data_IF_117971927726
#
_entry.id   IF_117971927726
#
_cell.length_a   1.000
_cell.length_b   1.000
_cell.length_c   1.000
_cell.angle_alpha   90.00
_cell.angle_beta   90.00
_cell.angle_gamma   90.00
#
_symmetry.space_group_name_H-M   'P 1'
#
loop_
_entity.id
_entity.type
_entity.pdbx_description
1 polymer ?
#
# COMPACT_ATOMS: atom_id res chain seq x y z
N UNK A 1 -17.53 18.50 5.65
CA UNK A 1 -17.43 17.31 6.47
C UNK A 1 -16.57 16.35 5.86
N UNK A 2 -17.32 16.10 4.50
CA UNK A 2 -16.28 15.23 3.59
C UNK A 2 -15.03 15.01 3.81
N UNK A 3 -14.86 16.42 3.14
CA UNK A 3 -12.67 16.72 3.65
C UNK A 3 -12.42 16.50 4.72
N UNK A 4 -13.76 16.61 6.23
CA UNK A 4 -12.93 16.78 7.72
C UNK A 4 -12.47 15.32 7.63
N UNK A 5 -13.25 14.53 7.08
CA UNK A 5 -13.49 12.52 7.42
C UNK A 5 -12.12 12.90 6.73
N UNK A 6 -12.07 12.34 5.59
CA UNK A 6 -10.85 12.34 4.92
C UNK A 6 -9.44 12.68 5.30
N UNK A 7 -9.98 13.86 5.65
CA UNK A 7 -8.41 14.15 6.60
C UNK A 7 -7.74 13.68 7.72
N UNK A 8 -9.02 13.17 8.74
CA UNK A 8 -8.74 12.90 9.95
C UNK A 8 -8.37 11.21 9.59
N UNK A 9 -8.76 10.61 8.58
CA UNK A 9 -8.31 8.80 8.18
C UNK A 9 -6.93 9.06 7.42
N UNK A 10 -6.55 10.13 6.36
CA UNK A 10 -5.05 10.46 6.10
C UNK A 10 -4.25 10.66 7.49
N UNK A 11 -4.60 11.34 8.45
CA UNK A 11 -3.70 11.59 9.70
C UNK A 11 -3.59 10.22 10.20
N UNK A 12 -4.83 10.02 10.43
CA UNK A 12 -5.10 8.17 11.36
C UNK A 12 -3.73 7.13 10.32
N UNK A 13 -4.16 6.80 9.32
CA UNK A 13 -3.19 5.98 8.51
C UNK A 13 -1.65 6.30 8.28
N UNK A 14 -1.41 7.37 7.88
CA UNK A 14 -0.19 7.69 8.05
C UNK A 14 0.64 7.58 9.28
N UNK A 15 -0.14 8.39 10.68
CA UNK A 15 0.81 7.66 11.85
C UNK A 15 0.64 6.33 12.41
N UNK A 16 -0.26 5.63 11.83
CA UNK A 16 -0.51 4.08 12.30
C UNK A 16 0.50 3.82 11.32
N UNK A 17 1.18 4.12 9.91
CA UNK A 17 2.26 3.85 8.67
C UNK A 17 3.57 3.99 9.48
N UNK A 18 3.70 4.65 10.10
CA UNK A 18 4.97 5.07 10.92
C UNK A 18 5.24 4.66 12.18
N UNK A 19 3.90 4.06 12.78
CA UNK A 19 4.12 2.75 14.10
C UNK A 19 4.14 2.08 13.71
N UNK A 20 3.20 1.30 13.33
CA UNK A 20 3.43 -0.25 13.16
C UNK A 20 4.37 -1.00 12.45
N UNK A 21 5.17 -2.05 12.98
CA UNK A 21 5.90 -2.55 12.25
C UNK A 21 5.84 -3.30 10.78
N UNK A 22 6.57 -3.46 9.59
CA UNK A 22 6.11 -4.25 8.45
C UNK A 22 5.40 -5.48 8.90
N UNK A 23 4.67 -5.74 8.31
CA UNK A 23 3.75 -7.04 7.76
C UNK A 23 4.94 -8.33 7.43
N UNK A 24 4.83 -9.41 7.19
CA UNK A 24 5.55 -10.55 6.23
C UNK A 24 5.44 -10.49 5.22
N UNK A 25 4.26 -10.01 4.75
CA UNK A 25 3.67 -9.72 3.51
C UNK A 25 4.29 -8.54 2.57
N UNK A 26 4.42 -7.38 3.56
CA UNK A 26 5.35 -6.36 3.09
C UNK A 26 6.57 -6.75 3.03
N UNK A 27 7.08 -7.29 3.51
CA UNK A 27 8.70 -7.53 3.44
C UNK A 27 9.02 -8.56 1.85
N UNK A 28 7.84 -8.78 1.45
CA UNK A 28 7.66 -9.50 -0.05
C UNK A 28 7.44 -8.34 -1.13
N UNK A 29 6.68 -7.62 -0.89
CA UNK A 29 5.93 -6.44 -1.64
C UNK A 29 6.92 -5.48 -1.78
N UNK A 30 7.93 -4.72 -0.95
CA UNK A 30 8.52 -3.70 -1.26
C UNK A 30 10.16 -3.83 -2.35
N UNK A 31 10.94 -5.51 -1.87
CA UNK A 31 11.29 -5.29 -2.82
C UNK A 31 11.19 -5.45 -4.61
N UNK A 32 9.90 -6.54 -4.67
CA UNK A 32 9.48 -6.47 -5.76
C UNK A 32 8.85 -5.54 -6.37
N UNK A 33 8.54 -4.62 -5.67
CA UNK A 33 8.22 -3.25 -6.40
C UNK A 33 9.49 -2.58 -6.69
N UNK A 34 10.33 -2.55 -6.01
CA UNK A 34 11.83 -1.52 -6.62
C UNK A 34 12.36 -2.65 -7.69
N UNK A 35 12.02 -3.91 -7.65
CA UNK A 35 12.96 -4.19 -8.91
C UNK A 35 11.81 -4.18 -10.11
N UNK A 36 10.46 -4.14 -9.84
CA UNK A 36 9.38 -3.36 -10.60
C UNK A 36 10.50 -2.13 -11.71
N UNK A 37 10.84 -1.08 -10.98
CA UNK A 37 11.26 0.08 -11.29
C UNK A 37 12.61 -0.32 -11.83
N UNK A 38 13.39 -1.11 -11.46
CA UNK A 38 15.03 -1.51 -11.67
C UNK A 38 15.01 -2.13 -13.02
N UNK A 39 14.28 -3.55 -13.24
CA UNK A 39 14.41 -4.00 -14.20
C UNK A 39 13.33 -3.80 -15.51
N UNK A 40 12.29 -3.01 -15.37
CA UNK A 40 11.38 -2.74 -16.53
C UNK A 40 10.28 -4.04 -16.42
N UNK A 41 10.33 -4.97 -15.33
CA UNK A 41 9.61 -6.18 -15.84
C UNK A 41 8.67 -6.28 -14.44
N UNK A 42 8.10 -7.14 -14.52
CA UNK A 42 6.79 -8.06 -13.34
C UNK A 42 7.39 -8.80 -13.01
N UNK A 43 8.37 -9.81 -12.86
CA UNK A 43 8.90 -10.91 -13.06
C UNK A 43 8.77 -11.48 -11.45
N UNK A 44 9.09 -10.62 -10.35
CA UNK A 44 9.09 -10.80 -9.46
C UNK A 44 7.65 -10.44 -8.60
N UNK A 45 7.61 -11.96 -7.59
CA UNK A 45 6.41 -11.80 -7.08
C UNK A 45 5.08 -12.11 -7.15
N UNK A 46 4.81 -12.44 -8.51
CA UNK A 46 3.83 -12.90 -9.46
C UNK A 46 2.31 -13.38 -9.09
N UNK A 47 2.11 -13.18 -7.94
CA UNK A 47 1.54 -13.72 -7.01
C UNK A 47 -0.51 -12.88 -7.17
N UNK A 48 0.21 -11.52 -7.43
CA UNK A 48 -1.09 -10.90 -7.38
C UNK A 48 -0.70 -10.05 -8.41
N UNK A 49 -1.53 -8.79 -8.60
CA UNK A 49 -1.30 -7.25 -9.48
C UNK A 49 -0.45 -6.62 -9.08
N UNK A 50 0.10 -5.85 -10.13
CA UNK A 50 1.88 -5.01 -9.98
C UNK A 50 1.54 -3.86 -9.55
N UNK A 51 -0.34 -3.62 -9.20
CA UNK A 51 -0.22 -1.86 -9.34
C UNK A 51 0.38 -0.98 -7.75
N UNK A 52 -0.14 -1.91 -6.80
CA UNK A 52 -0.34 -1.10 -5.40
C UNK A 52 1.00 -1.08 -5.08
N UNK A 53 2.29 -2.37 -4.95
CA UNK A 53 3.35 -2.34 -5.06
C UNK A 53 4.35 -1.21 -5.79
N UNK A 54 4.07 -1.40 -7.14
CA UNK A 54 4.85 -0.36 -7.79
C UNK A 54 4.37 1.10 -7.46
N UNK A 55 2.99 1.71 -7.50
CA UNK A 55 3.09 3.00 -6.93
C UNK A 55 3.26 2.56 -5.64
N UNK A 56 3.49 2.21 -4.19
CA UNK A 56 3.99 2.09 -3.13
C UNK A 56 5.80 2.30 -3.18
N UNK A 57 6.32 1.74 -3.81
CA UNK A 57 7.88 1.66 -4.36
C UNK A 57 7.86 3.05 -4.99
N UNK A 58 7.45 3.78 -5.47
CA UNK A 58 7.92 4.81 -6.47
C UNK A 58 8.47 5.75 -5.69
N UNK A 59 8.41 6.00 -3.90
CA UNK A 59 8.98 7.37 -3.59
C UNK A 59 10.13 6.50 -3.12
N UNK A 60 10.36 5.58 -2.62
CA UNK A 60 11.47 4.90 -2.68
C UNK A 60 12.26 4.34 -3.14
N UNK A 61 11.90 4.47 -4.36
CA UNK A 61 12.80 4.27 -5.14
C UNK A 61 13.57 5.38 -6.07
N UNK A 62 12.91 6.36 -5.52
CA UNK A 62 13.62 8.11 -5.98
C UNK A 62 14.54 7.91 -5.21
N UNK A 63 14.24 7.99 -3.66
CA UNK A 63 15.52 7.37 -2.48
C UNK A 63 17.05 6.65 -2.89
N UNK A 64 16.72 5.90 -3.94
CA UNK A 64 17.80 5.07 -4.46
C UNK A 64 18.61 3.96 -3.24
N UNK A 65 17.68 3.42 -2.45
CA UNK A 65 18.25 1.97 -1.24
C UNK A 65 18.85 1.05 -2.14
N UNK A 66 20.02 0.94 -1.31
CA UNK A 66 20.81 -0.63 -1.86
C UNK A 66 19.59 -1.65 -1.57
N UNK A 67 19.85 -2.40 -2.71
CA UNK A 67 19.06 -3.47 -3.20
C UNK A 67 20.09 -5.04 -3.75
N UNK A 68 19.92 -5.41 -3.37
CA UNK A 68 20.82 -7.05 -4.02
C UNK A 68 20.07 -7.78 -4.50
N UNK A 69 19.93 -7.26 -6.46
CA UNK A 69 18.93 -7.91 -7.39
C UNK A 69 19.91 -9.13 -7.92
N UNK A 70 21.15 -9.33 -7.40
CA UNK A 70 21.54 -10.86 -8.31
C UNK A 70 20.94 -12.07 -7.95
N UNK A 71 20.21 -12.21 -6.98
CA UNK A 71 19.60 -13.35 -6.49
C UNK A 71 18.94 -13.92 -7.60
N UNK A 72 18.12 -12.85 -8.54
CA UNK A 72 17.51 -13.34 -9.51
C UNK A 72 17.74 -13.99 -10.67
N UNK A 73 18.89 -13.85 -10.77
CA UNK A 73 19.90 -14.51 -11.87
C UNK A 73 20.15 -15.97 -11.18
N UNK A 74 20.13 -16.33 -10.19
CA UNK A 74 20.38 -18.01 -10.17
C UNK A 74 19.16 -19.26 -9.88
N UNK A 75 17.87 -18.36 -10.90
CA UNK A 75 16.96 -19.08 -11.37
C UNK A 75 15.76 -19.29 -9.91
N UNK A 76 14.74 -19.67 -10.24
CA UNK A 76 13.69 -19.43 -9.57
C UNK A 76 13.64 -20.10 -8.54
N UNK A 77 13.81 -19.75 -7.33
CA UNK A 77 13.66 -20.08 -5.35
C UNK A 77 12.14 -19.88 -5.25
N UNK A 78 11.69 -20.94 -4.60
CA UNK A 78 10.49 -20.19 -4.00
C UNK A 78 10.58 -19.58 -2.54
N UNK A 79 9.87 -18.21 -3.14
CA UNK A 79 9.70 -17.16 -1.92
C UNK A 79 11.14 -16.37 -1.99
N UNK A 80 11.58 -16.07 -3.00
CA UNK A 80 12.79 -14.92 -3.43
C UNK A 80 12.95 -13.91 -2.85
N UNK A 81 11.67 -13.33 -3.31
CA UNK A 81 11.05 -12.04 -2.98
C UNK A 81 11.33 -12.19 -0.97
N UNK A 82 10.91 -13.04 -0.06
CA UNK A 82 10.98 -13.05 1.41
C UNK A 82 12.72 -12.94 1.69
N UNK A 83 13.01 -13.68 0.89
CA UNK A 83 14.61 -13.36 1.14
C UNK A 83 15.53 -12.66 0.48
N UNK A 84 14.98 -11.73 -0.39
CA UNK A 84 15.40 -10.35 -0.78
C UNK A 84 15.58 -9.49 0.06
N UNK A 85 13.68 -9.15 0.43
CA UNK A 85 13.28 -8.55 1.93
C UNK A 85 14.02 -8.40 2.75
N UNK A 86 14.59 -9.62 3.32
CA UNK A 86 15.04 -10.02 4.59
C UNK A 86 16.52 -9.35 4.28
N UNK A 87 17.26 -9.56 2.86
CA UNK A 87 18.39 -9.06 3.29
C UNK A 87 18.17 -7.34 2.82
N UNK A 88 17.33 -6.82 2.73
CA UNK A 88 16.62 -5.29 2.29
C UNK A 88 17.20 -4.68 4.02
N UNK A 89 16.32 -5.52 4.33
CA UNK A 89 16.29 -5.02 6.23
C UNK A 89 17.38 -5.01 6.81
N UNK A 90 18.26 -5.98 6.97
CA UNK A 90 20.00 -6.50 7.31
C UNK A 90 20.86 -5.16 6.76
N UNK A 91 20.05 -4.86 5.19
CA UNK A 91 21.32 -4.12 4.79
C UNK A 91 21.39 -2.60 5.05
N UNK A 92 19.82 -2.30 5.53
CA UNK A 92 19.74 -1.32 6.00
C UNK A 92 18.98 -0.77 7.18
N UNK A 93 19.20 -1.78 7.67
CA UNK A 93 19.24 -1.80 9.66
C UNK A 93 17.54 -1.07 9.67
N UNK A 94 17.91 0.22 10.84
CA UNK A 94 16.10 0.99 11.07
C UNK A 94 15.84 1.82 10.16
N UNK A 95 17.06 2.06 9.18
CA UNK A 95 16.63 2.87 7.90
C UNK A 95 15.48 2.18 7.25
N UNK A 96 15.48 0.42 7.04
CA UNK A 96 14.61 0.10 6.34
C UNK A 96 12.82 0.22 7.00
N UNK A 97 12.55 0.65 8.23
CA UNK A 97 11.26 1.11 8.59
C UNK A 97 10.49 2.64 7.67
N UNK A 98 12.07 3.22 7.44
CA UNK A 98 11.21 4.68 6.81
C UNK A 98 10.83 4.95 5.20
N UNK A 99 12.15 3.27 4.97
CA UNK A 99 11.42 2.78 3.55
C UNK A 99 10.23 2.38 3.37
N UNK A 100 9.78 1.24 4.39
CA UNK A 100 8.43 0.92 4.23
C UNK A 100 6.89 2.28 4.70
N UNK A 101 7.80 3.43 5.83
CA UNK A 101 6.76 4.35 5.91
C UNK A 101 6.62 4.94 4.68
N UNK A 102 7.65 5.48 3.65
CA UNK A 102 7.22 5.73 2.68
C UNK A 102 6.00 5.02 1.92
N UNK A 103 6.85 4.05 1.35
CA UNK A 103 6.30 3.05 0.67
C UNK A 103 4.36 3.31 1.24
N UNK A 104 4.20 2.82 2.31
CA UNK A 104 2.61 2.95 2.81
C UNK A 104 2.21 4.19 2.77
N UNK A 105 3.11 4.98 2.69
CA UNK A 105 2.45 6.40 2.48
C UNK A 105 1.95 7.06 1.16
N UNK A 106 2.40 6.45 0.07
CA UNK A 106 1.92 6.54 -1.18
C UNK A 106 0.75 5.58 -1.71
N UNK A 107 0.25 4.42 -0.50
CA UNK A 107 -0.71 3.60 -0.97
C UNK A 107 -1.74 4.47 -0.31
N UNK A 108 -1.45 5.72 0.62
CA UNK A 108 -2.98 6.17 1.23
C UNK A 108 -4.46 7.06 0.17
N UNK A 109 -3.85 7.12 -0.92
CA UNK A 109 -4.48 7.62 -1.84
C UNK A 109 -5.83 6.69 -2.65
N UNK A 110 -5.27 5.36 -2.39
CA UNK A 110 -6.36 4.41 -2.56
C UNK A 110 -7.33 4.45 -1.75
N UNK A 111 -7.14 4.48 -0.58
CA UNK A 111 -8.39 4.23 0.71
C UNK A 111 -8.85 5.56 0.51
N UNK A 112 -8.63 6.54 0.33
CA UNK A 112 -9.24 7.97 0.55
C UNK A 112 -10.12 7.75 -1.01
N UNK A 113 -9.91 7.54 -2.18
CA UNK A 113 -10.85 7.21 -3.66
C UNK A 113 -11.81 6.47 -3.06
N UNK A 114 -11.48 5.28 -2.43
CA UNK A 114 -12.53 4.23 -1.91
C UNK A 114 -13.76 4.90 -1.06
N UNK A 115 -13.00 5.59 -0.07
CA UNK A 115 -13.85 6.36 0.62
C UNK A 115 -15.07 7.77 0.02
N UNK A 116 -14.31 8.28 -0.97
CA UNK A 116 -14.89 8.97 -1.95
C UNK A 116 -15.89 8.36 -2.77
N UNK A 117 -15.58 7.36 -3.35
CA UNK A 117 -16.78 6.24 -4.15
C UNK A 117 -17.96 5.91 -3.21
N UNK A 118 -17.59 5.28 -1.96
CA UNK A 118 -18.60 5.05 -1.73
C UNK A 118 -19.55 6.45 -0.53
N UNK A 119 -18.61 7.47 -0.46
CA UNK A 119 -19.59 8.86 -0.20
C UNK A 119 -20.55 9.02 -1.60
N UNK A 120 -19.82 9.40 -2.63
CA UNK A 120 -20.78 9.98 -4.29
C UNK A 120 -21.93 8.34 -4.15
N UNK A 121 -21.77 7.28 -4.32
CA UNK A 121 -22.61 6.24 -4.25
C UNK A 121 -23.93 6.18 -3.36
N UNK A 122 -23.76 6.60 -2.22
CA UNK A 122 -24.48 6.26 -1.12
C UNK A 122 -25.41 7.94 -1.36
N UNK A 123 -24.73 8.87 -1.43
CA UNK A 123 -25.40 10.46 -1.89
C UNK A 123 -26.09 10.01 -3.10
N UNK A 124 -25.74 9.60 -4.06
CA UNK A 124 -26.49 9.26 -5.17
C UNK A 124 -28.04 8.88 -4.79
N UNK A 125 -27.61 7.49 -4.17
CA UNK A 125 -29.23 7.06 -3.81
C UNK A 125 -30.01 7.13 -2.93
N UNK A 126 -29.22 7.91 -1.67
CA UNK A 126 -30.21 8.42 -0.78
C UNK A 126 -29.41 9.28 -0.07
N UNK A 127 -29.23 10.45 -0.74
CA UNK A 127 -28.92 11.97 -0.67
C UNK A 127 -27.91 12.19 0.89
N UNK A 128 -27.51 13.04 0.56
CA UNK A 128 -26.23 13.51 1.29
C UNK A 128 -25.81 13.15 2.66
N UNK A 129 -26.41 13.10 3.78
CA UNK A 129 -26.54 12.31 5.00
C UNK A 129 -25.89 10.87 4.95
N UNK A 130 -26.78 10.18 3.85
CA UNK A 130 -26.47 8.86 3.82
C UNK A 130 -25.27 8.96 2.88
N UNK A 131 -24.49 9.39 2.19
CA UNK A 131 -23.09 9.79 1.83
C UNK A 131 -22.63 9.84 3.18
N UNK A 132 -22.61 10.78 3.49
CA UNK A 132 -21.89 10.96 4.79
C UNK A 132 -21.33 9.73 5.74
N UNK A 133 -23.01 9.18 6.23
CA UNK A 133 -22.56 8.11 7.02
C UNK A 133 -22.12 7.00 6.60
N UNK A 134 -21.74 6.88 5.42
CA UNK A 134 -21.03 5.75 4.48
C UNK A 134 -19.33 6.14 4.38
N UNK A 135 -19.23 7.39 4.19
CA UNK A 135 -17.60 7.77 4.55
C UNK A 135 -17.37 7.63 6.15
N UNK A 136 -18.03 7.90 6.68
CA UNK A 136 -17.76 8.03 7.94
C UNK A 136 -17.59 6.65 8.48
N UNK A 137 -18.40 5.45 7.66
CA UNK A 137 -18.09 3.65 8.18
C UNK A 137 -16.77 3.96 7.93
N UNK A 138 -16.75 3.80 6.75
CA UNK A 138 -15.42 3.91 6.21
C UNK A 138 -13.98 4.13 6.31
N UNK A 139 -14.06 5.56 6.81
CA UNK A 139 -12.94 6.04 7.58
C UNK A 139 -12.94 5.52 9.00
N UNK A 140 -13.74 4.94 9.99
CA UNK A 140 -13.36 4.60 11.28
C UNK A 140 -13.54 3.42 10.94
N UNK A 141 -13.64 2.58 9.81
CA UNK A 141 -13.75 0.60 9.78
C UNK A 141 -12.16 0.38 10.62
N UNK A 142 -11.97 -0.41 11.01
CA UNK A 142 -10.72 -1.15 12.01
C UNK A 142 -10.30 -1.82 10.46
N UNK A 143 -10.79 -2.69 9.45
CA UNK A 143 -10.41 -3.56 8.76
C UNK A 143 -9.63 -2.40 7.84
N UNK A 144 -10.55 -1.27 7.33
CA UNK A 144 -9.74 -0.30 6.36
C UNK A 144 -8.41 0.04 7.01
N UNK A 145 -8.91 0.74 8.16
CA UNK A 145 -7.38 1.53 8.75
C UNK A 145 -6.80 0.54 9.41
N UNK A 146 -6.92 -1.06 9.50
CA UNK A 146 -5.42 -1.71 9.37
C UNK A 146 -4.89 -2.14 8.03
N UNK A 147 -5.51 -2.29 7.20
CA UNK A 147 -5.13 -2.84 5.83
C UNK A 147 -4.88 -1.79 4.99
N UNK A 148 -5.70 -0.58 4.85
CA UNK A 148 -5.13 0.65 4.22
C UNK A 148 -4.35 1.51 4.30
N UNK A 149 -2.88 1.05 5.47
CA UNK A 149 -1.83 2.14 5.70
C UNK A 149 -0.91 0.85 5.25
N UNK A 150 -0.89 -0.57 4.89
CA UNK A 150 0.02 -1.58 4.45
C UNK A 150 0.21 -1.61 3.05
N UNK A 151 1.42 -1.58 2.28
CA UNK A 151 1.41 -2.08 0.71
C UNK A 151 0.77 -3.29 0.31
N UNK A 152 0.08 -3.80 1.40
CA UNK A 152 -0.78 -5.10 0.38
C UNK A 152 -1.71 -4.58 -0.37
N UNK A 153 -1.58 -5.64 -1.66
CA UNK A 153 -2.69 -5.07 -2.08
C UNK A 153 -4.08 -5.25 -2.32
N UNK A 154 -4.55 -5.89 -0.55
CA UNK A 154 -6.23 -5.97 -0.67
C UNK A 154 -6.53 -4.68 -0.11
N UNK A 155 -6.19 -3.43 0.12
CA UNK A 155 -7.02 -2.39 0.73
C UNK A 155 -7.45 -1.51 -0.73
N UNK A 156 -6.11 -1.92 -1.62
CA UNK A 156 -6.21 -1.13 -2.94
C UNK A 156 -6.97 -1.85 -4.06
N UNK A 157 -7.64 -3.27 -3.68
CA UNK A 157 -8.40 -3.85 -4.74
C UNK A 157 -9.52 -3.58 -3.96
N UNK A 158 -9.88 -3.56 -2.77
CA UNK A 158 -11.31 -3.18 -2.42
C UNK A 158 -11.65 -1.84 -2.99
N UNK A 159 -10.75 -0.62 -2.69
CA UNK A 159 -10.36 0.45 -3.11
C UNK A 159 -11.51 1.04 -4.93
N UNK A 160 -10.44 -0.08 -5.03
CA UNK A 160 -10.84 0.00 -7.06
C UNK A 160 -11.78 -0.92 -7.54
N UNK A 161 -12.30 -2.19 -6.72
CA UNK A 161 -13.33 -2.95 -7.00
C UNK A 161 -14.37 -1.80 -7.01
N UNK A 162 -14.24 -1.53 -5.77
CA UNK A 162 -15.56 -0.64 -5.46
C UNK A 162 -15.97 0.57 -6.46
N UNK A 163 -14.56 0.54 -7.68
CA UNK A 163 -15.28 2.04 -8.66
C UNK A 163 -16.06 1.12 -9.75
N UNK A 164 -15.35 -0.43 -9.83
CA UNK A 164 -15.89 -0.93 -10.65
C UNK A 164 -17.35 -1.30 -11.32
N UNK A 165 -18.47 -0.14 -10.24
CA UNK A 165 -20.44 -0.35 -10.60
C UNK A 165 -21.04 0.11 -11.07
#
# INVERSE_FOLDING_TARGET
MAYLLLSVQTVLLAWAATRHSPSIDEVGHLPAGLAHWQLGNFDMYRVNPPLVRTVATFPVFLAKPKIDLSKLSEGYRKQLEFSIGRDFIVTHGQDSFWYFTLARWACLPFSLIGGLICFLWARELYGCLAGLLALSLWCFCPNILGHAQMITPDAGAAALGVAAG
#
